data_IF_929885109445
#
_entry.id   IF_929885109445
#
_cell.length_a   1.000
_cell.length_b   1.000
_cell.length_c   1.000
_cell.angle_alpha   90.00
_cell.angle_beta   90.00
_cell.angle_gamma   90.00
#
_symmetry.space_group_name_H-M   'P 1'
#
loop_
_entity.id
_entity.type
_entity.pdbx_description
1 polymer ?
#
# COMPACT_ATOMS: atom_id res chain seq x y z
N UNK A 1 18.44 -0.38 13.41
CA UNK A 1 17.13 -0.75 14.38
C UNK A 1 16.15 -1.73 14.37
N UNK A 2 15.55 -2.47 14.77
CA UNK A 2 14.68 -3.76 15.14
C UNK A 2 12.97 -3.10 14.87
N UNK A 3 12.22 -3.10 13.98
CA UNK A 3 10.96 -2.87 14.40
C UNK A 3 10.22 -3.38 15.48
N UNK A 4 9.61 -3.19 16.43
CA UNK A 4 9.02 -3.96 17.50
C UNK A 4 8.46 -5.31 16.96
N UNK A 5 8.17 -6.16 17.68
CA UNK A 5 8.18 -7.58 16.81
C UNK A 5 6.13 -7.81 16.88
N UNK A 6 5.70 -6.65 17.27
CA UNK A 6 3.90 -6.57 17.13
C UNK A 6 3.73 -5.43 16.45
N UNK A 7 4.44 -4.90 15.54
CA UNK A 7 4.06 -3.77 14.19
C UNK A 7 3.57 -4.69 13.22
N UNK A 8 2.29 -4.36 12.66
CA UNK A 8 1.81 -5.19 11.40
C UNK A 8 2.81 -4.68 10.39
N UNK A 9 3.45 -5.66 10.04
CA UNK A 9 4.48 -5.95 9.49
C UNK A 9 3.61 -5.73 7.30
N UNK A 10 2.87 -5.64 7.56
CA UNK A 10 1.86 -5.39 6.39
C UNK A 10 1.05 -4.06 6.22
N UNK A 11 0.82 -3.45 5.39
CA UNK A 11 -0.09 -2.48 5.15
C UNK A 11 -0.81 -2.31 3.67
N UNK A 12 -1.81 -2.18 3.81
CA UNK A 12 -2.70 -2.42 2.37
C UNK A 12 -3.56 -1.01 2.42
N UNK A 13 -3.18 -0.32 1.37
CA UNK A 13 -3.35 1.51 0.96
C UNK A 13 -4.62 1.15 -0.56
N UNK A 14 -5.96 1.57 -0.29
CA UNK A 14 -6.91 1.39 -1.51
C UNK A 14 -7.52 2.59 -1.40
N UNK A 15 -6.85 2.95 -3.47
CA UNK A 15 -7.34 4.24 -3.60
C UNK A 15 -8.82 4.91 -3.41
N UNK A 16 -8.84 5.88 -2.73
CA UNK A 16 -10.33 7.00 -2.25
C UNK A 16 -10.97 6.11 -1.21
N UNK A 17 -9.81 5.20 -0.05
CA UNK A 17 -10.64 4.39 0.77
C UNK A 17 -10.07 5.57 2.11
N UNK A 18 -10.19 5.58 3.13
CA UNK A 18 -9.60 5.39 5.00
C UNK A 18 -9.05 4.55 5.59
N UNK A 19 -7.51 4.44 5.61
CA UNK A 19 -6.62 3.58 5.92
C UNK A 19 -7.45 2.61 7.19
N UNK A 20 -8.63 2.39 7.48
CA UNK A 20 -8.90 2.08 8.18
C UNK A 20 -8.95 0.25 8.39
N UNK A 21 -8.05 -0.21 7.93
CA UNK A 21 -8.22 -1.93 7.58
C UNK A 21 -6.86 -2.08 8.45
N UNK A 22 -6.73 -3.33 9.06
CA UNK A 22 -6.16 -4.23 9.33
C UNK A 22 -6.20 -5.36 8.77
N UNK A 23 -4.34 -5.75 8.26
CA UNK A 23 -4.40 -7.10 7.61
C UNK A 23 -4.20 -7.95 8.98
N UNK A 24 -5.60 -8.91 8.43
CA UNK A 24 -5.06 -10.03 9.52
C UNK A 24 -4.53 -11.55 8.92
N UNK A 25 -4.80 -11.64 7.68
CA UNK A 25 -4.05 -12.89 7.03
C UNK A 25 -3.62 -12.37 5.73
N UNK A 26 -2.54 -12.75 4.96
CA UNK A 26 -2.22 -12.58 3.93
C UNK A 26 -1.56 -13.21 2.96
N UNK A 27 -2.13 -13.79 1.70
CA UNK A 27 -1.73 -15.30 1.11
C UNK A 27 -1.39 -15.08 -0.20
N UNK A 28 -0.43 -15.37 -1.01
CA UNK A 28 -0.36 -14.78 -1.95
C UNK A 28 0.49 -15.96 -2.80
N UNK A 29 0.06 -15.73 -4.13
CA UNK A 29 0.48 -17.05 -5.43
C UNK A 29 0.94 -15.89 -6.35
N UNK A 30 2.66 -16.28 -6.31
CA UNK A 30 2.96 -14.99 -7.84
C UNK A 30 4.03 -16.03 -8.14
N UNK A 31 4.75 -16.24 -9.66
CA UNK A 31 4.93 -16.97 -10.87
C UNK A 31 6.13 -16.13 -11.80
N UNK A 32 6.57 -16.38 -11.92
CA UNK A 32 7.85 -15.62 -13.54
C UNK A 32 6.32 -15.75 -14.54
N UNK A 33 6.51 -14.53 -15.37
CA UNK A 33 5.67 -14.68 -16.40
C UNK A 33 4.51 -14.69 -16.20
N UNK A 34 3.67 -14.54 -15.32
CA UNK A 34 2.26 -15.28 -14.54
C UNK A 34 1.87 -13.60 -13.94
N UNK A 35 0.30 -13.70 -13.95
CA UNK A 35 -0.13 -12.48 -13.38
C UNK A 35 -0.14 -13.20 -11.41
N UNK A 36 0.29 -12.36 -10.58
CA UNK A 36 0.45 -12.03 -9.12
C UNK A 36 -0.98 -12.46 -8.64
N UNK A 37 -1.37 -13.10 -7.66
CA UNK A 37 -3.37 -12.99 -7.06
C UNK A 37 -2.25 -13.01 -5.41
N UNK A 38 -2.98 -12.14 -5.24
CA UNK A 38 -2.86 -11.90 -3.47
C UNK A 38 -4.50 -11.58 -2.84
N UNK A 39 -4.41 -12.84 -1.90
CA UNK A 39 -5.62 -13.04 -0.76
C UNK A 39 -5.54 -12.09 0.45
N UNK A 40 -6.18 -11.24 0.91
CA UNK A 40 -6.10 -10.18 1.97
C UNK A 40 -7.04 -10.60 2.83
N UNK A 41 -7.01 -10.86 4.13
CA UNK A 41 -8.05 -10.76 5.00
C UNK A 41 -8.12 -9.81 5.86
N UNK A 42 -9.23 -8.76 5.60
CA UNK A 42 -9.18 -7.14 6.40
C UNK A 42 -10.05 -7.05 7.47
N UNK A 43 -9.47 -6.62 8.98
CA UNK A 43 -10.47 -6.46 10.04
C UNK A 43 -10.50 -4.95 9.95
N UNK A 44 -11.74 -4.16 10.57
CA UNK A 44 -12.37 -3.05 10.41
C UNK A 44 -13.34 -3.01 11.79
N UNK A 45 -13.22 -1.64 12.30
CA UNK A 45 -14.03 -1.50 13.54
C UNK A 45 -15.49 -0.38 12.95
N UNK A 46 -15.56 -0.18 11.58
CA UNK A 46 -16.67 -0.12 11.29
C UNK A 46 -17.61 -0.76 10.42
N UNK A 47 -19.26 -1.26 10.71
CA UNK A 47 -19.89 -2.40 10.89
C UNK A 47 -20.41 -2.25 9.15
N UNK A 48 -20.82 -0.66 9.16
CA UNK A 48 -21.09 -0.48 7.57
C UNK A 48 -20.42 0.18 6.86
N UNK A 49 -19.77 -0.93 6.40
CA UNK A 49 -18.53 -0.09 5.44
C UNK A 49 -19.38 -0.82 3.69
N UNK A 50 -19.26 -0.21 2.59
CA UNK A 50 -19.51 -0.27 1.68
C UNK A 50 -18.52 -1.02 0.85
N UNK A 51 -19.05 -2.54 0.60
CA UNK A 51 -18.60 -2.95 0.09
C UNK A 51 -17.49 -3.13 -1.61
N UNK A 52 -18.76 -2.44 -2.19
CA UNK A 52 -18.87 -2.02 -3.88
C UNK A 52 -17.81 -1.26 -4.04
N UNK A 53 -17.85 0.04 -3.03
CA UNK A 53 -16.65 0.65 -3.93
C UNK A 53 -15.10 0.28 -3.33
N UNK A 54 -14.99 -0.62 -2.94
CA UNK A 54 -13.72 -1.38 -2.74
C UNK A 54 -13.61 -2.14 -3.88
N UNK A 55 -14.42 -2.14 -5.30
CA UNK A 55 -13.99 -3.38 -6.03
C UNK A 55 -13.43 -2.26 -6.67
N UNK A 56 -12.41 -2.85 -8.05
CA UNK A 56 -11.97 -2.52 -9.10
C UNK A 56 -11.12 -1.06 -8.94
N UNK A 57 -10.50 -0.74 -7.56
CA UNK A 57 -10.04 0.16 -6.63
C UNK A 57 -8.44 -0.33 -6.93
N UNK A 58 -7.32 0.79 -7.95
CA UNK A 58 -5.93 0.59 -7.59
C UNK A 58 -5.65 0.05 -5.86
N UNK A 59 -4.52 -0.77 -5.67
CA UNK A 59 -4.31 -0.74 -4.20
C UNK A 59 -3.16 -0.79 -4.05
N UNK A 60 -2.15 -0.44 -3.07
CA UNK A 60 -0.81 -0.91 -2.87
C UNK A 60 -0.59 -1.46 -1.14
N UNK A 61 -0.09 -2.60 -1.86
CA UNK A 61 0.42 -3.90 -0.26
C UNK A 61 1.97 -3.46 -0.62
N UNK A 62 2.41 -3.19 0.92
CA UNK A 62 3.79 -3.03 1.24
C UNK A 62 3.25 -4.44 2.26
N UNK A 63 4.94 -4.88 2.04
CA UNK A 63 5.31 -6.01 2.89
C UNK A 63 6.33 -5.85 3.56
N UNK A 64 6.91 -4.54 4.00
CA UNK A 64 7.97 -4.68 4.93
C UNK A 64 8.19 -2.78 5.55
N UNK A 65 7.97 -2.50 6.31
CA UNK A 65 8.43 -0.76 6.42
C UNK A 65 9.41 -0.12 5.95
N UNK A 66 10.44 -1.20 5.76
CA UNK A 66 11.91 -0.38 5.01
C UNK A 66 11.57 -0.20 3.72
N UNK A 67 10.04 -0.60 2.94
CA UNK A 67 10.37 0.05 1.61
C UNK A 67 8.98 1.62 1.51
N UNK A 68 8.62 1.28 2.61
CA UNK A 68 8.35 3.23 2.20
C UNK A 68 8.83 4.30 1.89
N UNK A 69 9.91 4.28 1.83
CA UNK A 69 10.71 5.42 1.61
C UNK A 69 11.30 5.87 0.72
N UNK A 70 11.30 5.18 -0.71
CA UNK A 70 11.47 5.59 -1.48
C UNK A 70 9.91 6.28 -2.80
N UNK A 71 9.45 7.01 -2.19
CA UNK A 71 8.79 7.33 -3.43
C UNK A 71 9.18 8.81 -3.69
N UNK A 72 9.50 8.48 -5.07
CA UNK A 72 10.34 9.35 -6.05
C UNK A 72 9.58 10.79 -5.71
N UNK A 73 10.91 11.63 -5.15
CA UNK A 73 10.78 12.93 -5.00
C UNK A 73 10.45 13.47 -6.14
N UNK A 74 9.29 13.88 -6.71
CA UNK A 74 9.26 14.25 -8.44
C UNK A 74 9.19 16.06 -7.68
N UNK A 75 10.58 16.70 -7.18
CA UNK A 75 10.37 18.43 -7.42
C UNK A 75 10.81 18.61 -8.52
N UNK A 76 9.82 19.48 -8.99
CA UNK A 76 10.02 20.01 -10.75
C UNK A 76 11.30 20.49 -10.44
N UNK A 77 12.57 20.39 -11.15
CA UNK A 77 14.13 20.79 -11.25
C UNK A 77 13.59 22.40 -11.80
N UNK A 78 13.60 23.21 -11.24
CA UNK A 78 13.85 24.84 -11.90
C UNK A 78 14.54 24.90 -12.49
N UNK A 79 14.08 24.93 -13.53
CA UNK A 79 14.91 25.57 -14.73
C UNK A 79 15.52 26.74 -14.53
N UNK A 80 16.61 27.51 -13.86
CA UNK A 80 17.32 28.46 -14.13
C UNK A 80 17.70 28.87 -15.28
N UNK A 81 16.71 29.56 -15.34
CA UNK A 81 17.42 30.18 -17.16
C UNK A 81 18.86 31.09 -16.44
N UNK A 82 20.02 30.50 -17.39
CA UNK A 82 20.95 31.35 -17.61
C UNK A 82 20.75 32.42 -18.46
N UNK A 83 20.88 33.83 -18.14
CA UNK A 83 21.24 34.97 -18.46
C UNK A 83 21.57 35.99 -18.11
N UNK A 84 23.02 36.15 -18.58
CA UNK A 84 23.64 37.53 -18.43
C UNK A 84 25.36 37.07 -18.82
#
# INVERSE_FOLDING_TARGET
MFAPANETHFALTIEGLPADFQVFTLQGREAISQPFVFEVELVSEKPSLDLETLLHKPAFLQLSPAAASTARSTAPRRATRANA
#
